data_IF_051780068852
#
_entry.id   IF_051780068852
#
_cell.length_a   1.000
_cell.length_b   1.000
_cell.length_c   1.000
_cell.angle_alpha   90.00
_cell.angle_beta   90.00
_cell.angle_gamma   90.00
#
_symmetry.space_group_name_H-M   'P 1'
#
loop_
_entity.id
_entity.type
_entity.pdbx_description
1 polymer ?
#
# COMPACT_ATOMS: atom_id res chain seq x y z
N UNK A 1 -34.02 13.47 -13.34
CA UNK A 1 -32.68 12.63 -12.31
C UNK A 1 -31.64 12.16 -13.36
N UNK A 2 -30.69 12.93 -13.06
CA UNK A 2 -29.36 12.04 -14.21
C UNK A 2 -29.36 11.00 -14.21
N UNK A 3 -29.30 10.13 -14.65
CA UNK A 3 -28.62 8.77 -14.56
C UNK A 3 -27.44 8.20 -13.77
N UNK A 4 -26.71 9.15 -13.39
CA UNK A 4 -25.43 9.08 -12.64
C UNK A 4 -25.35 9.24 -11.33
N UNK A 5 -26.62 9.62 -10.51
CA UNK A 5 -26.20 9.57 -9.46
C UNK A 5 -26.86 8.11 -8.51
N UNK A 6 -25.87 7.35 -8.19
CA UNK A 6 -26.03 6.23 -7.12
C UNK A 6 -26.15 7.13 -5.67
N UNK A 7 -27.53 6.25 -5.68
CA UNK A 7 -28.24 6.81 -3.91
C UNK A 7 -27.22 6.53 -3.09
N UNK A 8 -27.70 7.50 -2.13
CA UNK A 8 -26.72 7.82 -0.39
C UNK A 8 -26.28 6.58 0.02
N UNK A 9 -27.73 6.03 0.25
CA UNK A 9 -27.58 4.30 1.22
C UNK A 9 -26.99 3.16 -0.03
N UNK A 10 -26.38 3.54 -1.07
CA UNK A 10 -25.46 2.89 -1.89
C UNK A 10 -23.97 3.00 -1.19
N UNK A 11 -24.00 4.50 -1.17
CA UNK A 11 -22.45 5.05 -1.01
C UNK A 11 -22.20 4.02 0.58
N UNK A 12 -23.07 4.49 1.98
CA UNK A 12 -22.54 4.46 2.96
C UNK A 12 -22.61 3.10 2.84
N UNK A 13 -23.42 1.69 2.23
CA UNK A 13 -23.35 0.41 2.98
C UNK A 13 -21.96 0.15 2.20
N UNK A 14 -21.94 0.46 0.80
CA UNK A 14 -20.46 0.26 -0.01
C UNK A 14 -19.63 0.75 1.30
N UNK A 15 -19.00 1.39 1.54
CA UNK A 15 -17.76 2.35 2.38
C UNK A 15 -18.21 1.53 4.03
N UNK A 16 -19.42 0.78 4.65
CA UNK A 16 -19.63 0.14 5.88
C UNK A 16 -19.26 -0.88 5.14
N UNK A 17 -19.43 -1.53 4.36
CA UNK A 17 -18.79 -2.64 3.93
C UNK A 17 -17.29 -3.28 4.05
N UNK A 18 -16.90 -2.30 3.29
CA UNK A 18 -15.15 -1.75 2.85
C UNK A 18 -14.57 -1.56 4.46
N UNK A 19 -15.20 -0.72 5.33
CA UNK A 19 -14.97 -0.73 6.27
C UNK A 19 -14.75 -2.15 7.82
N UNK A 20 -15.96 -2.31 7.44
CA UNK A 20 -15.86 -3.33 8.32
C UNK A 20 -15.29 -5.03 7.85
N UNK A 21 -14.90 -5.09 6.58
CA UNK A 21 -13.62 -5.73 6.03
C UNK A 21 -12.44 -5.46 6.25
N UNK A 22 -11.85 -3.78 6.93
CA UNK A 22 -11.30 -3.59 7.12
C UNK A 22 -10.93 -4.07 8.28
N UNK A 23 -11.73 -3.69 9.55
CA UNK A 23 -11.79 -3.74 10.83
C UNK A 23 -11.78 -5.21 11.70
N UNK A 24 -12.66 -6.55 10.37
CA UNK A 24 -12.54 -7.65 10.19
C UNK A 24 -10.89 -8.41 10.08
N UNK A 25 -10.12 -7.52 8.58
CA UNK A 25 -8.36 -7.91 9.28
C UNK A 25 -8.02 -7.64 9.87
N UNK A 26 -7.93 -6.34 10.89
CA UNK A 26 -7.46 -5.52 11.70
C UNK A 26 -7.65 -6.61 13.04
N UNK A 27 -8.93 -6.94 13.33
CA UNK A 27 -8.59 -7.60 14.40
C UNK A 27 -8.09 -9.41 14.02
N UNK A 28 -8.59 -10.13 13.19
CA UNK A 28 -7.76 -11.21 12.59
C UNK A 28 -6.39 -11.45 12.53
N UNK A 29 -5.98 -10.03 11.89
CA UNK A 29 -4.55 -10.88 11.74
C UNK A 29 -3.42 -9.75 12.68
N UNK A 30 -3.91 -8.70 13.08
CA UNK A 30 -3.03 -7.84 14.34
C UNK A 30 -2.77 -8.56 15.46
N UNK A 31 -3.46 -9.53 16.12
CA UNK A 31 -3.88 -10.42 17.40
C UNK A 31 -2.67 -11.35 17.31
N UNK A 32 -2.15 -11.86 16.14
CA UNK A 32 -1.17 -12.91 16.13
C UNK A 32 0.41 -12.53 15.30
N UNK A 33 0.93 -12.14 15.56
CA UNK A 33 2.30 -11.95 14.68
C UNK A 33 2.89 -13.31 14.15
N UNK A 34 2.92 -13.78 12.94
CA UNK A 34 2.99 -15.18 12.82
C UNK A 34 3.14 -14.69 11.05
N UNK A 35 4.41 -15.67 10.49
CA UNK A 35 4.46 -15.31 8.70
C UNK A 35 3.42 -16.25 8.22
N UNK A 36 2.88 -15.97 7.67
CA UNK A 36 1.55 -16.32 6.81
C UNK A 36 1.91 -17.38 5.56
N UNK A 37 1.39 -18.71 5.63
CA UNK A 37 1.65 -19.47 4.66
C UNK A 37 1.51 -19.16 3.57
N UNK A 38 2.24 -19.82 2.14
CA UNK A 38 1.47 -19.44 0.89
C UNK A 38 0.07 -19.80 0.88
N UNK A 39 -0.21 -20.90 1.72
CA UNK A 39 -1.56 -21.38 0.91
C UNK A 39 -2.50 -20.51 1.94
N UNK A 40 -2.27 -19.62 3.04
CA UNK A 40 -2.90 -18.94 3.47
C UNK A 40 -3.36 -17.52 2.67
N UNK A 41 -2.27 -16.93 2.58
CA UNK A 41 -1.82 -15.67 1.53
C UNK A 41 -2.38 -15.84 -0.07
N UNK A 42 -2.54 -17.34 -0.22
CA UNK A 42 -3.50 -17.68 -1.48
C UNK A 42 -4.97 -17.67 -1.12
N UNK A 43 -5.30 -18.22 0.06
CA UNK A 43 -6.73 -18.27 0.35
C UNK A 43 -7.47 -16.92 0.54
N UNK A 44 -6.74 -16.39 0.86
CA UNK A 44 -6.87 -15.06 1.38
C UNK A 44 -7.08 -14.04 0.47
N UNK A 45 -6.42 -13.82 -0.93
CA UNK A 45 -6.47 -13.06 -2.06
C UNK A 45 -7.50 -13.91 -2.41
N UNK A 46 -7.44 -15.27 -3.06
CA UNK A 46 -8.90 -15.53 -3.39
C UNK A 46 -10.15 -15.44 -2.92
N UNK A 47 -10.17 -14.93 -1.76
CA UNK A 47 -11.60 -14.63 -0.83
C UNK A 47 -11.71 -13.11 -1.53
N UNK A 48 -10.46 -12.48 -1.40
CA UNK A 48 -10.62 -11.02 -1.61
C UNK A 48 -11.32 -10.87 -3.10
N UNK A 49 -10.33 -11.39 -4.26
CA UNK A 49 -10.59 -11.45 -5.50
C UNK A 49 -12.36 -11.84 -5.49
N UNK A 50 -12.95 -12.72 -4.62
CA UNK A 50 -14.04 -13.41 -5.12
C UNK A 50 -15.07 -12.25 -4.67
N UNK A 51 -14.77 -11.48 -3.49
CA UNK A 51 -15.58 -10.64 -3.27
C UNK A 51 -15.53 -9.08 -4.23
N UNK A 52 -15.00 -8.78 -4.56
CA UNK A 52 -14.25 -7.33 -5.54
C UNK A 52 -14.94 -8.28 -7.29
N UNK A 53 -14.82 -9.61 -7.53
CA UNK A 53 -15.73 -10.12 -8.51
C UNK A 53 -17.39 -10.31 -8.35
N UNK A 54 -17.68 -10.45 -7.12
CA UNK A 54 -19.42 -10.42 -6.95
C UNK A 54 -19.48 -9.26 -7.14
N UNK A 55 -19.15 -8.12 -6.40
CA UNK A 55 -19.29 -6.85 -6.31
C UNK A 55 -19.80 -6.32 -7.60
N UNK A 56 -18.47 -6.18 -8.74
CA UNK A 56 -18.30 -5.84 -10.09
C UNK A 56 -19.61 -6.97 -10.80
N UNK A 57 -19.98 -7.67 -10.57
CA UNK A 57 -21.17 -8.57 -11.14
C UNK A 57 -22.14 -7.92 -10.67
N UNK A 58 -22.59 -7.27 -9.80
CA UNK A 58 -23.83 -6.65 -9.24
C UNK A 58 -23.50 -5.35 -9.74
N UNK A 59 -22.90 -4.88 -9.88
CA UNK A 59 -22.67 -3.18 -10.66
C UNK A 59 -23.10 -3.44 -12.00
N UNK A 60 -22.41 -4.61 -13.06
CA UNK A 60 -23.14 -4.82 -14.13
C UNK A 60 -24.25 -5.42 -14.30
N UNK A 61 -25.54 -5.97 -13.36
CA UNK A 61 -26.33 -6.28 -13.24
C UNK A 61 -27.32 -5.47 -13.31
N UNK A 62 -27.16 -4.70 -11.93
CA UNK A 62 -28.34 -3.51 -11.51
C UNK A 62 -27.61 -2.05 -12.10
N UNK A 63 -27.01 -1.72 -12.71
CA UNK A 63 -26.51 -0.23 -13.20
C UNK A 63 -27.21 -0.64 -14.61
N UNK A 64 -25.78 -0.85 -15.55
CA UNK A 64 -25.54 -1.48 -16.78
C UNK A 64 -24.51 -2.39 -17.12
N UNK A 65 -24.43 -2.97 -18.58
CA UNK A 65 -22.59 -3.28 -19.39
C UNK A 65 -22.18 -2.49 -19.31
N UNK A 66 -22.47 -1.35 -18.97
CA UNK A 66 -21.13 -0.08 -19.40
C UNK A 66 -20.31 0.10 -17.99
N UNK A 67 -20.79 0.51 -17.05
CA UNK A 67 -20.27 0.16 -15.76
C UNK A 67 -19.66 -0.67 -15.29
N UNK A 68 -20.24 -2.18 -15.39
CA UNK A 68 -19.98 -3.27 -15.69
C UNK A 68 -18.38 -3.55 -15.74
N UNK A 69 -18.27 -3.29 -17.25
CA UNK A 69 -16.99 -3.07 -18.10
C UNK A 69 -16.01 -2.07 -17.48
N UNK A 70 -16.21 -1.02 -16.92
CA UNK A 70 -15.63 0.20 -16.47
C UNK A 70 -15.22 -0.20 -14.94
N UNK A 71 -16.06 -1.06 -14.15
CA UNK A 71 -15.36 -1.66 -13.02
C UNK A 71 -14.61 -3.00 -13.18
N UNK A 72 -14.79 -3.53 -13.54
CA UNK A 72 -13.69 -4.75 -13.90
C UNK A 72 -12.76 -4.21 -14.95
N UNK A 73 -12.47 -3.17 -15.76
CA UNK A 73 -11.52 -2.58 -16.31
C UNK A 73 -11.07 -1.74 -14.92
N UNK A 74 -11.10 -1.24 -14.22
CA UNK A 74 -10.41 -0.46 -13.29
C UNK A 74 -9.99 -1.41 -12.55
N UNK A 75 -11.03 -2.38 -11.92
CA UNK A 75 -10.28 -3.65 -11.20
C UNK A 75 -9.39 -4.32 -11.58
N UNK A 76 -8.88 -4.86 -12.68
CA UNK A 76 -7.77 -5.39 -13.33
C UNK A 76 -6.37 -4.23 -13.55
N UNK A 77 -6.85 -3.09 -13.77
CA UNK A 77 -5.62 -2.21 -13.89
C UNK A 77 -5.17 -1.49 -12.12
N UNK A 78 -5.67 -1.24 -11.54
CA UNK A 78 -5.76 -1.71 -9.96
C UNK A 78 -4.72 -2.56 -9.35
N UNK A 79 -5.45 -4.25 -10.24
CA UNK A 79 -4.52 -5.19 -9.22
C UNK A 79 -3.58 -5.24 -10.23
N UNK A 80 -3.26 -4.50 -11.01
CA UNK A 80 -2.16 -5.12 -11.77
C UNK A 80 -0.88 -3.92 -11.36
N UNK A 81 -1.43 -2.52 -11.16
CA UNK A 81 -0.50 -1.81 -10.56
C UNK A 81 -0.17 -1.97 -8.77
N UNK A 82 -1.17 -2.91 -7.89
CA UNK A 82 -0.99 -2.94 -6.66
C UNK A 82 0.26 -4.31 -7.06
N UNK A 83 0.46 -5.11 -7.55
CA UNK A 83 1.40 -6.29 -8.09
C UNK A 83 3.02 -5.06 -7.56
N UNK A 84 3.28 -4.03 -8.33
CA UNK A 84 4.22 -3.30 -8.37
C UNK A 84 4.51 -2.59 -7.32
N UNK A 85 3.23 -2.19 -6.68
CA UNK A 85 3.34 -1.71 -5.41
C UNK A 85 4.41 -2.38 -3.79
N UNK A 86 3.88 -3.72 -4.22
CA UNK A 86 4.08 -4.52 -3.32
C UNK A 86 5.65 -5.06 -3.39
N UNK A 87 6.16 -4.86 -4.52
CA UNK A 87 7.84 -4.93 -4.92
C UNK A 87 8.65 -4.03 -3.95
N UNK A 88 7.94 -2.89 -4.13
CA UNK A 88 8.71 -1.73 -3.53
C UNK A 88 8.51 -1.63 -2.20
N UNK A 89 7.66 -2.37 -1.75
CA UNK A 89 7.50 -2.37 -0.17
C UNK A 89 8.21 -3.58 0.55
N UNK A 90 8.48 -4.68 -0.40
CA UNK A 90 8.80 -6.04 -0.35
C UNK A 90 10.90 -5.06 0.19
N UNK A 91 11.07 -4.21 -0.81
CA UNK A 91 12.01 -3.40 -0.99
C UNK A 91 12.82 -2.64 0.41
N UNK A 92 11.55 -1.73 0.34
CA UNK A 92 11.65 -0.97 2.15
C UNK A 92 12.17 -1.94 3.27
N UNK A 93 10.81 -3.07 3.16
CA UNK A 93 11.10 -3.48 4.56
C UNK A 93 12.62 -4.56 4.53
N UNK A 94 12.83 -4.91 3.15
CA UNK A 94 14.09 -5.81 3.64
C UNK A 94 15.55 -4.61 3.61
N UNK A 95 15.53 -3.32 3.37
CA UNK A 95 16.06 -2.18 3.31
C UNK A 95 16.61 -1.82 4.68
N UNK A 96 15.48 -2.55 5.31
CA UNK A 96 15.40 -1.63 6.69
C UNK A 96 15.51 -2.97 7.51
N UNK A 97 15.89 -3.99 7.11
CA UNK A 97 15.42 -5.50 7.98
C UNK A 97 14.45 -5.48 8.86
N UNK A 98 13.31 -5.58 8.28
CA UNK A 98 12.14 -5.76 8.99
C UNK A 98 11.79 -7.15 9.58
N UNK A 99 11.68 -7.16 10.44
CA UNK A 99 11.72 -9.06 10.83
C UNK A 99 10.83 -9.42 10.31
N UNK A 100 10.41 -10.67 9.84
CA UNK A 100 9.54 -11.10 9.45
C UNK A 100 7.86 -11.54 10.17
N UNK A 101 7.83 -11.51 11.42
CA UNK A 101 6.92 -11.13 12.26
C UNK A 101 6.28 -9.99 12.35
N UNK A 102 6.68 -8.72 11.60
CA UNK A 102 6.52 -7.45 11.87
C UNK A 102 6.24 -6.75 10.55
N UNK A 103 6.64 -7.90 9.36
CA UNK A 103 6.31 -7.45 7.91
C UNK A 103 4.58 -6.94 8.04
N UNK A 104 3.99 -8.13 8.55
CA UNK A 104 2.38 -8.10 8.06
C UNK A 104 2.00 -6.82 8.81
N UNK A 105 2.30 -6.47 10.11
CA UNK A 105 1.75 -4.93 10.98
C UNK A 105 2.27 -3.91 10.05
N UNK A 106 3.56 -3.92 9.53
CA UNK A 106 3.77 -2.86 8.88
C UNK A 106 2.86 -2.29 7.48
N UNK A 107 2.66 -3.64 6.49
CA UNK A 107 2.06 -3.58 6.07
C UNK A 107 0.52 -3.32 5.80
N UNK A 108 -0.48 -3.75 6.92
CA UNK A 108 -1.58 -3.24 7.47
C UNK A 108 -1.88 -1.91 7.77
N UNK A 109 -0.71 -1.30 8.88
CA UNK A 109 -0.34 -0.11 9.36
C UNK A 109 -0.48 0.77 8.01
N UNK A 110 0.84 0.93 7.00
CA UNK A 110 0.99 1.36 6.21
C UNK A 110 -0.29 1.42 4.60
N UNK A 111 -1.04 0.43 4.43
CA UNK A 111 -2.50 0.08 3.85
C UNK A 111 -3.31 1.38 4.27
N UNK A 112 -3.69 1.23 5.76
CA UNK A 112 -4.39 1.88 6.21
C UNK A 112 -4.33 3.55 6.38
N UNK A 113 -3.21 3.95 6.20
CA UNK A 113 -2.81 5.34 6.38
C UNK A 113 -2.76 6.09 4.39
N UNK A 114 -1.93 4.72 3.90
CA UNK A 114 -2.53 4.83 2.42
C UNK A 114 -3.79 5.28 1.87
N UNK A 115 -4.96 4.11 2.60
CA UNK A 115 -6.53 4.74 1.93
C UNK A 115 -6.62 6.07 2.35
N UNK A 116 -6.42 6.84 3.60
CA UNK A 116 -6.64 7.69 4.08
C UNK A 116 -6.25 9.05 3.31
N UNK A 117 -5.24 8.66 2.99
CA UNK A 117 -4.33 9.55 2.13
C UNK A 117 -5.14 9.21 0.83
N UNK A 118 -5.21 8.56 0.59
CA UNK A 118 -6.18 8.03 -0.76
C UNK A 118 -7.30 8.86 -1.01
N UNK A 119 -8.43 8.49 0.12
CA UNK A 119 -9.32 9.60 0.20
C UNK A 119 -9.41 10.90 0.45
N UNK A 120 -8.17 11.38 0.68
CA UNK A 120 -7.57 12.99 0.64
C UNK A 120 -7.58 13.52 -0.41
N UNK A 121 -6.77 12.66 -1.52
CA UNK A 121 -6.66 12.87 -2.66
C UNK A 121 -7.51 12.85 -3.80
N UNK A 122 -8.21 12.29 -3.35
CA UNK A 122 -10.07 12.12 -3.92
C UNK A 122 -10.40 13.49 -4.05
N UNK A 123 -10.58 13.25 -2.58
CA UNK A 123 -11.36 14.59 -2.20
C UNK A 123 -10.78 16.03 -2.64
N UNK A 124 -9.62 15.80 -2.99
CA UNK A 124 -9.43 17.31 -3.35
C UNK A 124 -9.31 17.26 -4.46
N UNK A 125 -9.88 16.55 -5.02
CA UNK A 125 -9.90 15.91 -6.97
C UNK A 125 -8.69 16.57 -8.04
N UNK A 126 -9.37 15.86 -9.22
CA UNK A 126 -8.76 15.76 -10.48
C UNK A 126 -7.72 17.20 -10.82
N UNK A 127 -8.13 18.23 -10.24
CA UNK A 127 -7.35 19.30 -10.65
C UNK A 127 -6.38 19.82 -9.87
N UNK A 128 -5.84 19.07 -8.72
CA UNK A 128 -4.36 18.29 -8.46
C UNK A 128 -3.78 17.72 -9.28
N UNK A 129 -4.32 16.65 -9.85
CA UNK A 129 -3.62 15.73 -10.19
C UNK A 129 -2.61 16.58 -11.77
N UNK A 130 -3.50 17.26 -12.30
CA UNK A 130 -3.09 17.72 -13.50
C UNK A 130 -1.61 18.57 -13.18
N UNK A 131 -1.92 19.26 -12.20
CA UNK A 131 -0.17 19.90 -11.77
C UNK A 131 0.94 19.36 -11.44
N UNK A 132 0.81 17.90 -11.10
CA UNK A 132 1.37 16.61 -10.72
C UNK A 132 2.37 15.90 -11.55
N UNK A 133 1.85 15.90 -12.72
CA UNK A 133 2.05 14.94 -13.67
C UNK A 133 3.51 15.28 -14.05
N UNK A 134 4.24 15.65 -13.45
CA UNK A 134 5.95 15.75 -14.22
C UNK A 134 6.45 15.26 -13.01
N UNK A 135 5.40 14.68 -11.80
CA UNK A 135 6.92 14.09 -10.73
C UNK A 135 6.19 13.14 -11.16
N UNK A 136 5.57 11.89 -12.10
CA UNK A 136 5.49 11.14 -12.60
C UNK A 136 6.93 10.69 -12.96
N UNK A 137 7.55 10.83 -14.10
CA UNK A 137 8.28 11.44 -14.41
C UNK A 137 10.04 10.77 -13.67
N UNK A 138 9.97 11.81 -12.81
CA UNK A 138 10.82 11.83 -11.55
C UNK A 138 10.83 10.47 -11.35
N UNK A 139 9.45 9.96 -10.50
CA UNK A 139 9.14 8.80 -9.82
C UNK A 139 9.98 7.55 -10.81
N UNK A 140 9.33 7.45 -12.08
CA UNK A 140 9.60 6.63 -12.71
C UNK A 140 11.24 6.16 -13.44
N UNK A 141 11.91 7.33 -13.58
CA UNK A 141 13.28 7.04 -13.07
C UNK A 141 13.84 6.61 -11.88
N UNK A 142 13.25 7.26 -11.16
CA UNK A 142 13.82 6.54 -9.39
C UNK A 142 13.25 4.83 -9.46
N UNK A 143 12.32 4.48 -9.92
CA UNK A 143 11.79 2.98 -10.33
C UNK A 143 13.11 2.13 -10.59
N UNK A 144 13.11 2.89 -11.80
CA UNK A 144 14.04 2.35 -12.62
C UNK A 144 15.29 2.08 -12.38
N UNK A 145 16.13 2.99 -11.91
CA UNK A 145 17.25 2.99 -10.97
C UNK A 145 17.38 2.13 -9.65
N UNK A 146 16.36 1.91 -8.92
CA UNK A 146 16.00 1.39 -7.73
C UNK A 146 16.01 -0.22 -8.45
N UNK A 147 15.31 -0.89 -9.15
CA UNK A 147 15.13 -1.93 -9.92
C UNK A 147 16.61 -2.65 -10.20
N UNK A 148 17.09 -1.35 -11.17
CA UNK A 148 18.29 -2.17 -11.56
C UNK A 148 19.25 -2.10 -10.61
N UNK A 149 19.54 -1.33 -9.32
CA UNK A 149 20.20 -1.55 -7.89
C UNK A 149 19.92 -2.91 -7.59
N UNK A 150 18.89 -3.27 -7.48
CA UNK A 150 19.13 -4.52 -6.53
C UNK A 150 19.02 -5.80 -7.64
N UNK A 151 18.48 -5.33 -8.36
CA UNK A 151 18.65 -6.35 -9.67
C UNK A 151 20.47 -6.91 -9.46
N UNK A 152 21.48 -5.54 -9.44
CA UNK A 152 22.94 -5.60 -9.55
C UNK A 152 23.20 -6.56 -8.29
N UNK A 153 22.45 -5.86 -7.51
CA UNK A 153 22.98 -6.64 -5.72
C UNK A 153 22.85 -7.69 -5.95
N UNK A 154 21.69 -8.33 -6.00
CA UNK A 154 21.10 -9.55 -6.30
C UNK A 154 22.14 -10.88 -7.06
N UNK A 155 22.48 -10.02 -8.27
CA UNK A 155 22.91 -10.55 -8.93
C UNK A 155 24.89 -10.63 -8.35
N UNK A 156 24.98 -9.68 -7.57
CA UNK A 156 26.48 -9.83 -6.68
C UNK A 156 26.52 -10.79 -5.64
N UNK A 157 25.45 -11.36 -4.77
CA UNK A 157 25.23 -12.48 -3.73
C UNK A 157 24.96 -13.77 -4.49
N UNK A 158 26.10 -14.30 -5.11
CA UNK A 158 26.14 -15.56 -5.25
C UNK A 158 26.86 -16.27 -3.90
N UNK A 159 26.35 -16.80 -3.07
CA UNK A 159 26.49 -17.47 -2.28
C UNK A 159 27.87 -16.81 -0.90
N UNK A 160 26.98 -16.20 0.46
CA UNK A 160 27.62 -16.26 1.54
C UNK A 160 26.41 -16.41 2.50
N UNK A 161 26.68 -17.31 3.81
CA UNK A 161 26.29 -18.24 4.46
C UNK A 161 26.24 -16.92 5.75
N UNK A 162 24.74 -16.75 6.61
CA UNK A 162 24.37 -16.74 7.74
C UNK A 162 25.55 -16.27 8.55
N UNK A 163 25.42 -14.70 8.93
CA UNK A 163 26.17 -13.83 9.79
C UNK A 163 26.58 -12.72 9.58
N UNK A 164 25.46 -11.98 8.41
CA UNK A 164 25.97 -10.54 7.99
C UNK A 164 24.91 -9.60 9.20
N UNK A 165 26.61 -9.08 9.77
CA UNK A 165 26.29 -7.99 10.52
C UNK A 165 25.47 -6.47 10.29
N UNK A 166 24.45 -5.89 10.49
CA UNK A 166 23.21 -5.04 9.72
C UNK A 166 24.62 -3.95 9.19
N UNK A 167 24.34 -3.71 8.21
CA UNK A 167 24.61 -2.62 7.51
C UNK A 167 23.90 -1.78 7.18
N UNK A 168 23.77 -0.55 7.99
CA UNK A 168 22.06 0.24 7.74
C UNK A 168 22.28 0.91 5.99
N UNK A 169 21.22 0.71 5.54
CA UNK A 169 21.33 1.36 4.08
C UNK A 169 21.49 2.85 4.63
N UNK A 170 21.67 3.75 2.90
CA UNK A 170 21.97 4.96 2.94
C UNK A 170 20.63 6.00 3.28
N UNK A 171 19.43 5.11 3.26
CA UNK A 171 18.02 5.99 3.24
C UNK A 171 17.96 5.38 4.85
N UNK A 172 18.13 4.42 5.47
CA UNK A 172 18.28 4.00 6.82
C UNK A 172 19.12 5.29 7.49
N UNK A 173 20.39 5.46 7.02
CA UNK A 173 21.10 6.62 7.50
C UNK A 173 20.66 8.31 7.30
N UNK A 174 20.79 8.55 6.14
CA UNK A 174 19.67 9.93 6.16
C UNK A 174 18.55 9.91 6.82
N UNK A 175 17.67 9.22 7.15
CA UNK A 175 16.47 9.20 7.88
C UNK A 175 17.11 9.27 9.71
N UNK A 176 17.61 8.62 10.09
CA UNK A 176 18.46 8.46 11.61
C UNK A 176 19.29 9.91 11.93
N UNK A 177 19.82 10.43 10.69
CA UNK A 177 20.52 12.13 10.93
C UNK A 177 19.38 12.71 10.91
N UNK A 178 18.23 12.60 10.30
CA UNK A 178 17.23 14.10 10.87
C UNK A 178 16.02 13.84 12.18
N UNK A 179 15.62 12.54 11.98
CA UNK A 179 14.92 12.33 13.22
C UNK A 179 15.62 11.65 14.43
N UNK A 180 14.74 11.69 15.78
CA UNK A 180 15.58 11.51 17.04
C UNK A 180 14.95 9.83 17.44
N UNK A 181 15.67 8.62 16.77
CA UNK A 181 15.29 7.37 16.49
C UNK A 181 16.47 6.47 17.15
N UNK A 182 15.61 5.53 17.98
CA UNK A 182 16.74 3.88 18.68
C UNK A 182 17.35 3.53 17.25
N UNK A 183 18.18 2.64 17.14
CA UNK A 183 18.89 1.83 16.25
C UNK A 183 18.38 1.22 15.87
N UNK A 184 17.48 0.27 17.26
CA UNK A 184 17.06 -1.39 17.47
C UNK A 184 15.25 -1.27 17.12
N UNK A 185 15.07 -2.55 16.58
CA UNK A 185 13.80 -3.12 16.37
C UNK A 185 13.36 -3.41 17.87
N UNK A 186 12.47 -2.27 18.79
CA UNK A 186 11.64 -2.39 20.24
C UNK A 186 10.37 -3.54 19.62
N UNK A 187 10.60 -4.78 19.02
CA UNK A 187 9.47 -5.46 18.92
C UNK A 187 8.41 -4.43 17.27
N UNK A 188 7.25 -4.48 18.44
CA UNK A 188 6.19 -3.62 17.24
C UNK A 188 5.67 -2.45 18.01
N UNK A 189 6.35 -1.73 18.60
CA UNK A 189 6.23 -0.22 19.02
C UNK A 189 6.90 0.54 17.84
N UNK A 190 6.07 1.32 18.11
CA UNK A 190 6.12 2.83 16.77
C UNK A 190 7.16 4.23 18.03
N UNK A 191 6.92 4.02 19.16
CA UNK A 191 7.78 5.16 19.75
C UNK A 191 7.84 4.16 20.75
N UNK A 192 9.04 5.09 21.47
CA UNK A 192 10.08 4.18 22.96
C UNK A 192 10.22 5.46 23.50
N UNK A 193 10.05 5.50 25.00
CA UNK A 193 10.50 6.65 25.51
C UNK A 193 11.89 5.97 26.22
N UNK A 194 13.04 6.46 26.05
CA UNK A 194 14.30 6.23 26.64
C UNK A 194 14.79 7.83 27.42
N UNK A 195 15.16 8.27 28.33
CA UNK A 195 15.73 8.94 29.50
C UNK A 195 14.82 10.36 28.82
N UNK A 196 13.25 9.94 29.47
CA UNK A 196 12.32 11.01 29.33
C UNK A 196 12.02 11.58 28.38
N UNK A 197 12.98 11.29 27.06
CA UNK A 197 12.31 11.62 25.76
C UNK A 197 11.84 10.68 24.62
N UNK A 198 10.74 10.74 24.23
CA UNK A 198 10.30 9.94 23.07
C UNK A 198 11.34 9.80 21.86
N UNK A 199 11.68 9.09 21.67
CA UNK A 199 12.09 8.65 20.25
C UNK A 199 10.99 7.50 19.22
N UNK A 200 11.62 7.89 18.07
CA UNK A 200 10.89 7.27 16.84
C UNK A 200 11.50 5.81 16.64
N UNK A 201 11.33 4.72 16.75
CA UNK A 201 11.40 3.40 16.29
C UNK A 201 12.24 3.28 14.67
N UNK A 202 12.40 2.33 14.35
CA UNK A 202 12.86 1.53 12.69
C UNK A 202 10.96 1.97 12.25
N UNK A 203 10.30 0.53 12.92
CA UNK A 203 9.23 0.39 12.80
C UNK A 203 8.29 1.28 12.36
N UNK A 204 8.76 2.70 13.05
CA UNK A 204 7.63 4.00 12.65
C UNK A 204 8.20 4.28 11.46
N UNK A 205 9.85 4.53 10.96
CA UNK A 205 10.35 4.35 10.15
C UNK A 205 9.53 4.09 8.79
N UNK A 206 9.86 2.35 8.77
CA UNK A 206 9.09 1.84 7.91
C UNK A 206 7.79 2.14 7.03
N UNK A 207 6.77 1.81 8.53
CA UNK A 207 5.41 2.67 8.30
C UNK A 207 5.13 3.47 7.49
N UNK A 208 5.89 4.65 7.82
CA UNK A 208 6.10 6.27 7.26
C UNK A 208 6.34 5.97 5.91
N UNK A 209 7.48 5.13 5.61
CA UNK A 209 8.10 5.49 4.45
C UNK A 209 6.82 4.31 3.41
N UNK A 210 6.26 3.10 3.70
CA UNK A 210 5.36 2.07 3.04
C UNK A 210 3.99 3.63 2.60
N UNK A 211 3.40 4.57 4.01
CA UNK A 211 2.73 5.25 3.50
C UNK A 211 2.73 6.46 2.63
N UNK A 212 3.94 7.02 2.73
CA UNK A 212 5.03 7.32 1.32
C UNK A 212 4.85 6.77 0.19
N UNK A 213 5.26 6.14 0.41
CA UNK A 213 5.49 5.42 -1.16
C UNK A 213 4.08 4.81 -1.86
N UNK A 214 3.06 4.25 -0.98
CA UNK A 214 1.73 4.27 -1.34
C UNK A 214 1.17 5.57 -1.84
N UNK A 215 1.35 6.91 -1.45
CA UNK A 215 0.94 8.18 -1.78
C UNK A 215 1.36 8.66 -3.41
N UNK A 216 2.65 8.09 -3.22
CA UNK A 216 3.59 8.50 -4.76
C UNK A 216 2.45 7.77 -5.84
N UNK A 217 2.53 5.89 -5.25
CA UNK A 217 1.40 5.13 -6.48
C UNK A 217 0.27 5.40 -6.15
N UNK A 218 -0.40 6.16 -5.81
CA UNK A 218 -1.72 6.73 -6.17
C UNK A 218 -1.75 7.77 -6.97
N UNK A 219 -0.69 8.50 -7.01
CA UNK A 219 -0.60 9.44 -8.38
C UNK A 219 -0.39 8.66 -9.56
N UNK A 220 -0.32 7.58 -9.77
CA UNK A 220 -0.37 6.80 -11.10
C UNK A 220 -1.47 5.80 -11.14
N UNK A 221 -2.44 5.69 -10.10
CA UNK A 221 -3.07 4.52 -9.99
C UNK A 221 -4.74 5.58 -10.19
N UNK A 222 -4.75 6.23 -9.79
CA UNK A 222 -6.17 7.45 -9.77
C UNK A 222 -6.24 7.80 -11.05
N UNK A 223 -5.55 8.71 -11.83
CA UNK A 223 -5.12 9.08 -13.53
C UNK A 223 -5.77 7.95 -14.27
N UNK A 224 -5.33 6.69 -14.26
CA UNK A 224 -5.50 5.39 -14.75
C UNK A 224 -6.96 4.93 -14.74
N UNK A 225 -7.57 5.19 -13.72
CA UNK A 225 -8.95 4.93 -13.25
C UNK A 225 -9.96 5.96 -13.35
N UNK A 226 -9.53 7.77 -13.85
CA UNK A 226 -10.72 8.38 -14.02
C UNK A 226 -10.06 8.38 -15.67
N UNK A 227 -9.24 7.74 -16.42
CA UNK A 227 -9.39 8.05 -17.83
C UNK A 227 -10.02 6.39 -18.31
N UNK A 228 -10.69 5.64 -17.40
CA UNK A 228 -11.52 4.63 -17.74
C UNK A 228 -13.15 4.71 -17.09
N UNK A 229 -12.90 5.50 -16.27
CA UNK A 229 -14.96 5.63 -15.95
C UNK A 229 -14.08 7.19 -15.50
N UNK A 230 -15.73 7.96 -15.60
CA UNK A 230 -16.29 9.42 -14.87
C UNK A 230 -17.06 9.43 -13.87
N UNK A 231 -17.45 7.91 -13.83
CA UNK A 231 -18.66 7.51 -12.56
C UNK A 231 -17.92 7.46 -11.24
N UNK A 232 -17.97 8.76 -10.76
CA UNK A 232 -17.18 8.86 -9.40
C UNK A 232 -17.17 7.56 -8.57
N UNK A 233 -18.51 6.79 -8.56
CA UNK A 233 -18.30 5.43 -7.29
C UNK A 233 -17.94 4.44 -7.54
N UNK A 234 -17.49 4.21 -9.08
CA UNK A 234 -16.63 3.19 -9.18
C UNK A 234 -15.04 3.53 -9.03
#
# INVERSE_FOLDING_TARGET
MSPDTVPTWVWLATVGAIAALFVFDFLTHVRKPHEPSFKEAALWSTFYVGIALLFGWGVWAYWDRQHGIEYFAGFVTEKSLSVDNLFVFVIIMKSFAVPAAYQQKALLIGIVIALVMRGIFIALGAAAIEQFSWVFYIFGIFLIWTAWKLASESLKHGAKSTDEEYEPNAIVKYVQRHLPTVPDFRGNALTVIENGKRFFTPMFIVILALGMTDLLFALDSIPAIYGLTDAPYI
#
